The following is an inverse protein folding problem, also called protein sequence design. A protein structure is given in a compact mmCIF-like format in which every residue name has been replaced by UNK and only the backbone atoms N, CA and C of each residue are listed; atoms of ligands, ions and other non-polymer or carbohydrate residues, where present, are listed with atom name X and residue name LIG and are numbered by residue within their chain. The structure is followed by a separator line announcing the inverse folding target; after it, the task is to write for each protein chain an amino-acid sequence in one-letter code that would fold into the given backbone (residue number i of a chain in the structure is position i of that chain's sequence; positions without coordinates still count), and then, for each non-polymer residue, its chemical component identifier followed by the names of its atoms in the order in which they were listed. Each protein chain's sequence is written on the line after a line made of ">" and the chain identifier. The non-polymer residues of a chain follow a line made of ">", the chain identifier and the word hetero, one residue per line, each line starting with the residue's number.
data_IF_096336691569
#
_entry.id   IF_096336691569
#
_cell.length_a   1.000
_cell.length_b   1.000
_cell.length_c   1.000
_cell.angle_alpha   90.00
_cell.angle_beta   90.00
_cell.angle_gamma   90.00
#
_symmetry.space_group_name_H-M   'P 1'
#
loop_
_entity.id
_entity.type
_entity.pdbx_description
1 polymer ?
#
# COMPACT_ATOMS: atom_id res chain seq x y z
N UNK A 1 -3.82 -20.97 41.02
CA UNK A 1 -3.76 -19.82 40.80
C UNK A 1 -3.75 -19.52 39.14
N UNK A 2 -5.02 -18.92 38.38
CA UNK A 2 -5.75 -19.08 37.60
C UNK A 2 -4.28 -18.02 36.51
N UNK A 3 -4.24 -18.69 35.06
CA UNK A 3 -3.99 -17.87 34.00
C UNK A 3 -4.71 -17.05 33.68
N UNK A 4 -4.87 -16.12 34.05
CA UNK A 4 -5.85 -14.43 33.13
C UNK A 4 -5.12 -13.34 34.20
N UNK A 5 -3.93 -13.35 32.59
CA UNK A 5 -3.55 -11.72 32.57
C UNK A 5 -2.50 -11.87 31.48
N UNK A 6 -3.07 -12.26 30.53
CA UNK A 6 -2.39 -12.12 29.06
C UNK A 6 -3.25 -11.38 27.89
N UNK A 7 -5.05 -10.96 28.51
CA UNK A 7 -5.88 -10.35 27.41
C UNK A 7 -5.48 -9.13 27.28
N UNK A 8 -4.16 -8.23 27.41
CA UNK A 8 -4.16 -6.76 26.83
C UNK A 8 -2.86 -6.62 26.15
N UNK A 9 -1.99 -7.58 25.90
CA UNK A 9 -1.01 -7.26 24.69
C UNK A 9 -1.74 -6.41 23.22
N UNK A 10 -2.05 -4.83 22.99
CA UNK A 10 -2.10 -4.60 21.66
C UNK A 10 -1.05 -5.02 21.23
N UNK A 11 -1.25 -5.92 19.72
CA UNK A 11 -0.62 -6.21 18.69
C UNK A 11 0.20 -4.85 18.14
N UNK A 12 0.87 -4.00 18.79
CA UNK A 12 1.72 -3.17 18.79
C UNK A 12 2.20 -2.81 17.33
N UNK A 13 2.87 -4.14 16.45
CA UNK A 13 2.80 -4.20 15.20
C UNK A 13 1.69 -3.94 14.50
N UNK A 14 0.72 -4.07 14.63
CA UNK A 14 -0.53 -3.71 13.85
C UNK A 14 -1.06 -1.87 14.09
N UNK A 15 -0.50 -1.64 14.82
CA UNK A 15 -0.64 -0.07 15.04
C UNK A 15 -0.10 0.82 14.17
N UNK A 16 -0.42 2.02 14.72
CA UNK A 16 -0.13 3.26 14.05
C UNK A 16 1.53 3.35 13.01
N UNK A 17 2.04 4.20 12.21
CA UNK A 17 3.03 4.52 11.90
C UNK A 17 4.19 5.04 13.22
N UNK A 18 3.29 5.65 14.25
CA UNK A 18 4.34 6.11 15.48
C UNK A 18 4.64 5.22 16.41
N UNK A 19 4.00 3.90 16.61
CA UNK A 19 3.83 2.66 17.86
C UNK A 19 5.30 1.98 16.34
N UNK A 20 4.93 1.49 15.20
CA UNK A 20 5.59 0.81 14.59
C UNK A 20 7.37 1.30 14.51
N UNK A 21 7.42 3.00 14.19
CA UNK A 21 8.62 3.70 14.40
C UNK A 21 9.25 3.46 15.73
N UNK A 22 8.60 3.21 16.58
CA UNK A 22 8.91 3.16 18.43
C UNK A 22 9.19 1.47 18.40
N UNK A 23 9.29 0.50 18.01
CA UNK A 23 9.67 -0.82 18.47
C UNK A 23 10.79 -0.95 17.09
N UNK A 24 11.67 -1.87 17.92
CA UNK A 24 12.91 -2.11 17.37
C UNK A 24 12.67 -3.29 18.19
N UNK A 25 13.66 -4.96 17.46
CA UNK A 25 13.72 -5.98 17.63
C UNK A 25 15.14 -6.00 19.21
N UNK A 26 14.57 -6.77 20.41
CA UNK A 26 15.60 -7.03 21.24
C UNK A 26 16.38 -7.25 21.48
N UNK A 27 16.54 -8.27 20.11
CA UNK A 27 18.16 -9.07 19.60
C UNK A 27 18.13 -8.70 18.35
N UNK A 28 19.56 -7.64 18.25
CA UNK A 28 19.89 -7.49 17.03
C UNK A 28 21.25 -8.48 16.28
N UNK A 29 21.55 -7.97 15.04
CA UNK A 29 21.92 -9.17 14.17
C UNK A 29 22.91 -8.17 13.20
N UNK A 30 24.51 -8.22 13.21
CA UNK A 30 25.08 -8.07 12.10
C UNK A 30 24.95 -7.89 10.51
N UNK A 31 24.53 -6.50 9.96
CA UNK A 31 24.07 -6.32 8.63
C UNK A 31 24.63 -7.57 7.40
N UNK A 32 26.07 -7.62 7.67
CA UNK A 32 26.76 -8.37 7.00
C UNK A 32 26.69 -7.72 5.53
N UNK A 33 27.15 -8.64 4.35
CA UNK A 33 27.23 -7.86 3.11
C UNK A 33 25.97 -6.80 2.33
N UNK A 34 25.29 -7.40 2.93
CA UNK A 34 23.95 -7.20 1.93
C UNK A 34 22.78 -6.83 2.74
N UNK A 35 23.16 -6.47 3.88
CA UNK A 35 22.50 -5.44 4.70
C UNK A 35 22.09 -4.25 4.95
N UNK A 36 23.09 -3.16 4.54
CA UNK A 36 22.91 -2.27 4.17
C UNK A 36 21.99 -1.57 2.89
N UNK A 37 22.30 -2.73 2.17
CA UNK A 37 21.58 -2.38 1.13
C UNK A 37 20.33 -2.54 1.17
N UNK A 38 19.47 -3.58 2.15
CA UNK A 38 18.38 -4.06 2.44
C UNK A 38 17.82 -2.56 3.54
N UNK A 39 18.30 -2.03 4.02
CA UNK A 39 18.40 -0.84 4.78
C UNK A 39 18.07 0.09 3.71
N UNK A 40 18.62 0.17 2.98
CA UNK A 40 18.70 1.58 1.90
C UNK A 40 17.15 1.16 0.73
N UNK A 41 16.97 0.21 0.43
CA UNK A 41 15.69 -0.49 0.24
C UNK A 41 14.30 -0.10 0.41
N UNK A 42 14.54 -0.41 2.46
CA UNK A 42 13.38 -0.62 3.18
C UNK A 42 13.20 1.06 3.48
N UNK A 43 14.37 1.79 3.43
CA UNK A 43 13.72 3.42 3.23
C UNK A 43 13.01 4.25 2.73
N UNK A 44 13.28 3.51 0.84
CA UNK A 44 12.88 4.03 -0.30
C UNK A 44 11.69 3.55 -0.29
N UNK A 45 11.17 2.13 0.61
CA UNK A 45 9.77 1.81 0.72
C UNK A 45 9.32 3.04 1.59
N UNK A 46 9.49 3.01 2.86
CA UNK A 46 8.73 3.89 3.85
C UNK A 46 8.25 5.32 3.10
N UNK A 47 9.24 5.85 2.04
CA UNK A 47 9.13 6.94 1.27
C UNK A 47 7.81 7.10 0.45
N UNK A 48 7.28 6.17 -0.20
CA UNK A 48 6.08 5.99 -0.70
C UNK A 48 6.35 6.37 -2.34
N UNK A 49 7.38 7.17 -2.63
CA UNK A 49 7.68 7.43 -4.04
C UNK A 49 7.79 6.35 -5.40
N UNK A 50 8.91 5.35 -4.68
CA UNK A 50 9.62 4.75 -5.74
C UNK A 50 8.75 3.17 -6.04
N UNK A 51 7.44 3.13 -5.19
CA UNK A 51 6.87 1.72 -5.21
C UNK A 51 6.66 0.98 -6.59
N UNK A 52 6.93 1.35 -7.59
CA UNK A 52 7.31 0.84 -9.17
C UNK A 52 8.14 0.23 -9.40
N UNK A 53 9.29 1.05 -8.69
CA UNK A 53 11.18 0.75 -9.32
C UNK A 53 11.47 -0.40 -8.66
N UNK A 54 12.42 -1.05 -9.32
CA UNK A 54 12.70 -1.91 -9.11
C UNK A 54 13.79 -2.33 -8.05
N UNK A 55 14.36 -3.23 -7.23
CA UNK A 55 14.91 -3.02 -5.79
C UNK A 55 16.64 -1.99 -6.18
N UNK A 56 17.17 -2.09 -7.23
CA UNK A 56 18.18 -1.45 -7.80
C UNK A 56 18.16 0.07 -8.00
N UNK A 57 16.63 0.19 -8.37
CA UNK A 57 16.52 2.13 -8.49
C UNK A 57 16.26 2.17 -7.40
N UNK A 58 15.31 1.54 -6.29
CA UNK A 58 15.13 1.97 -5.11
C UNK A 58 16.71 1.73 -3.97
N UNK A 59 17.35 1.34 -4.25
CA UNK A 59 18.94 1.47 -3.48
C UNK A 59 19.38 2.90 -4.15
N UNK A 60 19.75 2.98 -5.56
CA UNK A 60 20.43 4.20 -6.02
C UNK A 60 19.30 5.68 -6.06
N UNK A 61 18.15 4.99 -5.50
CA UNK A 61 17.12 6.27 -5.09
C UNK A 61 17.41 6.84 -3.86
N UNK A 62 17.49 5.75 -2.66
CA UNK A 62 18.11 6.46 -1.39
C UNK A 62 19.61 6.91 -1.47
N UNK A 63 20.41 6.82 -2.60
CA UNK A 63 21.66 7.04 -2.50
C UNK A 63 21.81 8.35 -2.90
N UNK A 64 20.94 8.96 -3.96
CA UNK A 64 20.80 10.05 -4.32
C UNK A 64 19.90 11.42 -3.49
N UNK A 65 19.61 10.86 -2.35
CA UNK A 65 18.67 11.55 -1.12
C UNK A 65 19.46 11.33 0.39
N UNK A 66 20.80 10.54 0.00
CA UNK A 66 21.52 10.54 1.45
C UNK A 66 21.69 11.99 2.24
N UNK A 67 21.76 12.93 1.67
CA UNK A 67 22.19 14.13 3.08
C UNK A 67 20.82 14.73 3.38
N UNK A 68 19.28 13.88 3.12
CA UNK A 68 18.14 13.77 3.85
C UNK A 68 18.09 13.38 4.81
N UNK A 69 18.73 12.18 4.33
CA UNK A 69 18.81 10.95 5.09
C UNK A 69 19.25 11.53 6.68
N UNK A 70 20.48 12.04 6.41
CA UNK A 70 21.39 12.26 7.02
C UNK A 70 21.43 13.39 8.34
N UNK A 71 20.66 15.06 7.21
CA UNK A 71 20.40 15.77 8.23
C UNK A 71 18.62 15.06 9.00
N UNK A 72 18.00 14.62 8.61
CA UNK A 72 16.77 13.75 9.08
C UNK A 72 17.29 13.35 10.77
N UNK A 73 17.98 12.43 10.13
CA UNK A 73 18.84 11.43 11.83
C UNK A 73 19.64 12.80 12.95
N UNK A 74 20.13 13.03 12.14
CA UNK A 74 21.02 14.36 13.02
C UNK A 74 20.26 15.65 13.82
N UNK A 75 19.43 15.80 12.83
CA UNK A 75 18.66 17.48 13.19
C UNK A 75 17.33 17.21 12.50
N UNK A 76 15.95 16.38 13.58
CA UNK A 76 14.90 15.76 13.47
C UNK A 76 13.76 16.85 13.15
N UNK A 77 14.35 17.91 14.06
CA UNK A 77 13.04 18.86 14.20
C UNK A 77 13.81 20.49 13.89
N UNK A 78 15.35 20.38 14.31
CA UNK A 78 16.19 21.79 13.91
C UNK A 78 16.42 22.06 12.13
N UNK A 79 16.32 20.69 11.39
CA UNK A 79 16.92 20.38 10.10
C UNK A 79 15.86 20.70 8.76
N UNK A 80 15.78 20.25 8.04
CA UNK A 80 15.27 20.97 6.70
C UNK A 80 14.09 19.92 6.93
N UNK A 81 13.71 19.10 7.82
CA UNK A 81 12.65 18.17 7.91
C UNK A 81 12.01 17.04 7.16
N UNK A 82 12.41 17.07 6.18
CA UNK A 82 12.49 15.86 4.91
C UNK A 82 11.48 14.75 5.03
N UNK A 83 11.85 13.98 6.13
CA UNK A 83 11.24 12.89 6.84
C UNK A 83 9.69 12.89 7.21
N UNK A 84 9.13 14.06 7.38
CA UNK A 84 8.24 14.46 8.06
C UNK A 84 6.68 14.39 7.19
N UNK A 85 7.61 14.75 5.34
CA UNK A 85 6.41 14.67 4.56
C UNK A 85 6.45 13.32 3.60
N UNK A 86 7.12 12.18 4.11
CA UNK A 86 7.04 11.17 3.17
C UNK A 86 5.98 10.06 4.05
N UNK A 87 5.12 9.21 3.47
CA UNK A 87 4.40 8.60 3.88
C UNK A 87 4.37 7.44 5.45
N UNK A 88 5.28 7.33 5.42
CA UNK A 88 5.29 6.64 7.13
C UNK A 88 6.27 7.30 7.70
N UNK A 89 6.40 8.36 8.19
CA UNK A 89 6.94 9.61 8.95
C UNK A 89 8.08 9.36 9.86
N UNK A 90 7.65 8.74 10.81
CA UNK A 90 7.91 7.95 11.87
C UNK A 90 9.10 6.77 11.69
N UNK A 91 8.28 6.05 11.35
CA UNK A 91 9.30 5.08 10.30
C UNK A 91 10.33 5.53 9.58
N UNK A 92 10.45 6.33 8.74
CA UNK A 92 11.08 6.98 7.58
C UNK A 92 12.19 7.65 8.63
N UNK A 93 11.89 8.80 9.80
CA UNK A 93 12.91 8.89 10.77
C UNK A 93 13.78 7.91 11.19
N UNK A 94 13.03 7.06 11.71
CA UNK A 94 13.43 6.09 12.71
C UNK A 94 14.53 5.32 11.52
N UNK A 95 14.43 4.92 10.45
CA UNK A 95 15.19 4.29 9.56
C UNK A 95 16.59 5.09 9.16
N UNK A 96 16.58 6.43 9.07
CA UNK A 96 17.37 7.40 8.66
C UNK A 96 18.11 7.33 9.81
N UNK A 97 18.11 7.43 10.94
CA UNK A 97 18.82 6.87 12.62
C UNK A 97 19.98 5.70 11.90
N UNK A 98 19.17 4.95 11.46
CA UNK A 98 19.60 3.36 12.06
C UNK A 98 20.79 3.66 10.09
N UNK A 99 20.29 3.92 9.33
CA UNK A 99 21.03 3.78 8.20
C UNK A 99 22.87 4.95 8.59
N UNK A 100 22.20 6.17 8.61
CA UNK A 100 23.51 7.18 9.19
C UNK A 100 24.29 6.53 10.60
N UNK A 101 23.08 5.62 11.33
CA UNK A 101 24.51 4.88 12.24
C UNK A 101 25.35 3.51 11.83
N UNK A 102 24.34 2.91 10.85
CA UNK A 102 25.37 1.62 10.35
C UNK A 102 26.98 2.75 8.94
N UNK A 103 26.22 3.33 8.58
CA UNK A 103 27.22 4.43 7.03
C UNK A 103 28.47 4.93 8.24
N UNK A 104 28.34 5.11 9.37
CA UNK A 104 29.47 6.07 10.33
C UNK A 104 29.95 4.86 11.26
N UNK A 105 29.48 3.92 11.23
CA UNK A 105 30.66 2.44 11.68
C UNK A 105 32.25 2.40 11.83
N UNK A 106 33.00 2.60 12.93
CA UNK A 106 34.13 2.73 12.61
C UNK A 106 34.47 1.44 11.71
N UNK A 107 34.17 -0.18 12.33
CA UNK A 107 34.65 -0.61 10.99
C UNK A 107 33.79 -1.70 9.79
N UNK A 108 33.66 -0.53 9.22
CA UNK A 108 32.16 -0.34 8.31
C UNK A 108 31.12 -0.91 8.91
N UNK A 109 29.58 -0.78 7.79
CA UNK A 109 28.36 -1.06 7.60
C UNK A 109 28.46 -2.56 7.96
N UNK A 110 28.94 -3.11 7.60
CA UNK A 110 28.77 -5.02 7.37
C UNK A 110 28.51 -5.57 9.07
N UNK A 111 29.73 -4.86 10.04
CA UNK A 111 30.10 -5.49 11.76
C UNK A 111 28.26 -4.58 12.32
N UNK A 112 27.96 -3.14 12.06
CA UNK A 112 26.86 -2.51 12.44
C UNK A 112 25.88 -3.91 13.14
N UNK A 113 25.79 -4.03 14.38
CA UNK A 113 25.00 -4.65 14.81
C UNK A 113 23.16 -3.64 15.10
N UNK A 114 22.44 -4.20 14.12
CA UNK A 114 21.25 -3.67 13.38
C UNK A 114 19.93 -4.17 14.38
N UNK A 115 18.98 -3.83 14.51
CA UNK A 115 18.27 -3.79 15.76
C UNK A 115 16.95 -3.56 14.85
N UNK A 116 16.67 -2.55 14.16
CA UNK A 116 15.74 -1.89 13.30
C UNK A 116 15.12 -3.17 12.20
N UNK A 117 13.75 -3.54 12.94
CA UNK A 117 13.11 -4.48 11.52
C UNK A 117 12.89 -3.76 10.02
N UNK A 118 13.33 -4.72 8.93
CA UNK A 118 13.14 -4.64 7.83
C UNK A 118 11.56 -5.20 6.75
N UNK A 119 10.87 -4.73 6.69
CA UNK A 119 9.76 -4.90 6.22
C UNK A 119 9.66 -5.58 5.01
N UNK A 120 9.29 -7.15 4.41
CA UNK A 120 8.71 -7.14 3.27
C UNK A 120 7.46 -7.34 2.92
N UNK A 121 6.80 -6.96 2.22
CA UNK A 121 5.03 -7.37 2.00
C UNK A 121 4.76 -7.40 0.28
N UNK A 122 3.81 -8.67 0.45
CA UNK A 122 3.16 -8.48 -1.49
C UNK A 122 2.36 -7.86 -1.03
N UNK A 123 2.52 -7.32 -2.90
CA UNK A 123 1.85 -6.37 -3.43
C UNK A 123 -0.03 -6.65 -2.97
N UNK A 124 -0.64 -8.07 -3.54
CA UNK A 124 -1.56 -8.04 -3.16
C UNK A 124 -1.93 -9.55 -2.25
N UNK A 125 -1.16 -9.86 -0.74
CA UNK A 125 -1.29 -11.45 -0.60
C UNK A 125 -2.65 -12.33 -1.29
N UNK A 126 -3.96 -11.27 -0.87
CA UNK A 126 -5.08 -12.27 -1.21
C UNK A 126 -5.31 -12.93 -2.67
N UNK A 127 -4.78 -11.50 -3.56
CA UNK A 127 -4.97 -12.10 -5.14
C UNK A 127 -3.58 -12.85 -5.44
N UNK A 128 -2.57 -12.80 -4.46
CA UNK A 128 -1.31 -13.63 -4.67
C UNK A 128 -2.01 -15.17 -4.93
N UNK A 129 -2.70 -15.78 -3.68
CA UNK A 129 -3.26 -16.82 -3.01
C UNK A 129 -4.11 -17.36 -3.87
N UNK A 130 -4.89 -16.54 -4.09
CA UNK A 130 -6.10 -16.69 -5.63
C UNK A 130 -5.44 -17.39 -6.57
N UNK A 131 -4.36 -16.54 -7.12
CA UNK A 131 -3.86 -16.69 -8.60
C UNK A 131 -3.19 -17.95 -8.58
N UNK A 132 -2.13 -18.15 -7.84
CA UNK A 132 -2.13 -19.64 -6.88
C UNK A 132 -2.64 -20.69 -7.39
N UNK A 133 -3.82 -20.71 -6.56
CA UNK A 133 -5.04 -21.71 -6.08
C UNK A 133 -5.65 -22.26 -7.94
N UNK A 134 -6.03 -20.84 -8.40
CA UNK A 134 -6.62 -20.93 -9.68
C UNK A 134 -5.42 -21.12 -10.76
N UNK A 135 -4.40 -21.28 -10.75
CA UNK A 135 -3.22 -21.42 -12.30
C UNK A 135 -3.33 -19.90 -12.52
N UNK A 136 -3.84 -19.08 -12.41
CA UNK A 136 -4.26 -17.57 -13.17
C UNK A 136 -2.74 -17.30 -13.40
N UNK A 137 -2.14 -17.47 -15.00
CA UNK A 137 -0.97 -16.78 -15.38
C UNK A 137 -1.17 -15.21 -15.23
N UNK A 138 -2.61 -14.70 -15.76
CA UNK A 138 -2.92 -13.32 -15.69
C UNK A 138 -3.38 -12.77 -14.94
N UNK A 139 -3.30 -13.02 -13.49
CA UNK A 139 -3.58 -12.94 -12.34
C UNK A 139 -2.57 -12.95 -11.97
N UNK A 140 -1.26 -13.87 -11.86
CA UNK A 140 -0.06 -14.03 -11.31
C UNK A 140 1.13 -13.07 -11.70
N UNK A 141 0.66 -12.60 -13.01
CA UNK A 141 1.63 -11.87 -13.92
C UNK A 141 1.14 -10.32 -12.72
N UNK A 142 -0.14 -9.91 -13.19
CA UNK A 142 -0.74 -8.76 -12.15
C UNK A 142 0.02 -8.49 -10.85
N UNK A 143 0.05 -9.59 -9.92
CA UNK A 143 0.59 -9.41 -8.38
C UNK A 143 1.75 -9.78 -8.58
N UNK A 144 2.76 -9.67 -9.32
CA UNK A 144 4.30 -10.02 -9.16
C UNK A 144 4.27 -11.46 -8.73
N UNK A 145 3.38 -13.11 -9.14
CA UNK A 145 4.10 -14.37 -8.75
C UNK A 145 4.94 -14.88 -9.73
N UNK A 146 4.60 -13.88 -10.98
CA UNK A 146 6.29 -13.84 -12.05
C UNK A 146 7.35 -13.50 -11.86
N UNK A 147 8.16 -13.82 -12.28
CA UNK A 147 9.38 -13.48 -12.38
C UNK A 147 9.08 -12.28 -13.20
N UNK A 148 9.34 -10.99 -12.59
CA UNK A 148 9.58 -9.70 -13.39
C UNK A 148 10.46 -8.94 -13.01
N UNK A 149 11.03 -8.05 -13.73
CA UNK A 149 12.09 -7.19 -13.27
C UNK A 149 11.82 -5.65 -12.43
N UNK A 150 10.51 -5.28 -12.64
CA UNK A 150 9.84 -4.71 -12.24
C UNK A 150 8.59 -4.78 -11.37
N UNK A 151 8.50 -4.41 -10.02
CA UNK A 151 7.06 -4.92 -9.56
C UNK A 151 5.78 -4.73 -10.26
N UNK A 152 4.72 -5.49 -9.92
CA UNK A 152 3.41 -5.21 -10.89
C UNK A 152 2.62 -4.64 -9.38
N UNK A 153 1.78 -3.41 -10.31
CA UNK A 153 0.33 -2.92 -9.29
C UNK A 153 -0.35 -3.08 -9.93
N UNK A 154 -1.17 -4.08 -9.62
CA UNK A 154 -2.89 -4.67 -9.87
C UNK A 154 -3.77 -3.63 -9.11
N UNK A 155 -3.53 -2.54 -8.21
CA UNK A 155 -4.25 -1.57 -7.90
C UNK A 155 -4.11 -0.31 -9.11
N UNK A 156 -2.91 -0.40 -9.68
CA UNK A 156 -3.25 0.91 -11.13
C UNK A 156 -3.74 0.55 -12.14
N UNK A 157 -2.94 -0.89 -12.19
CA UNK A 157 -4.27 -1.78 -13.55
C UNK A 157 -5.39 -1.59 -13.45
N UNK A 158 -6.29 -1.96 -12.54
CA UNK A 158 -7.78 -1.79 -12.12
C UNK A 158 -8.31 -0.28 -12.24
N UNK A 159 -7.09 0.66 -11.50
CA UNK A 159 -7.49 2.37 -11.48
C UNK A 159 -7.58 2.60 -13.04
N UNK A 160 -6.83 2.03 -13.56
CA UNK A 160 -6.80 2.65 -15.42
C UNK A 160 -8.16 1.45 -16.02
N UNK A 161 -8.56 0.38 -15.75
CA UNK A 161 -9.54 -0.11 -16.26
C UNK A 161 -10.54 0.72 -15.57
N UNK A 162 -11.07 1.25 -14.67
CA UNK A 162 -12.19 1.77 -13.94
C UNK A 162 -12.31 3.27 -14.49
N UNK A 163 -11.10 3.94 -14.98
CA UNK A 163 -11.14 5.23 -15.29
C UNK A 163 -11.82 5.14 -17.28
N UNK A 164 -11.14 3.88 -17.87
CA UNK A 164 -11.54 3.80 -19.29
C UNK A 164 -12.95 3.86 -19.58
N UNK A 165 -13.64 2.81 -18.70
CA UNK A 165 -14.63 2.60 -18.28
C UNK A 165 -15.87 4.03 -18.02
N UNK A 166 -15.12 5.07 -17.06
CA UNK A 166 -15.91 6.09 -16.27
C UNK A 166 -15.89 7.38 -17.37
N UNK A 167 -14.83 7.09 -18.38
CA UNK A 167 -14.72 7.72 -19.66
C UNK A 167 -15.44 7.63 -20.28
N UNK A 168 -16.03 5.90 -21.48
CA UNK A 168 -17.15 5.74 -21.82
C UNK A 168 -18.34 6.07 -21.22
N UNK A 169 -18.44 5.97 -19.90
CA UNK A 169 -20.06 6.86 -19.51
C UNK A 169 -20.16 8.06 -19.38
N UNK A 170 -19.08 8.91 -19.45
CA UNK A 170 -18.94 10.12 -19.20
C UNK A 170 -18.90 10.48 -20.73
N UNK A 171 -19.15 10.15 -21.82
CA UNK A 171 -19.23 10.34 -23.16
C UNK A 171 -20.70 9.82 -23.61
N UNK A 172 -20.74 8.32 -23.24
CA UNK A 172 -22.39 8.52 -22.89
C UNK A 172 -23.51 9.24 -22.63
N UNK A 173 -23.28 10.07 -21.25
CA UNK A 173 -23.70 11.32 -21.05
C UNK A 173 -24.09 10.73 -19.33
N UNK A 174 -23.56 10.02 -18.55
CA UNK A 174 -23.64 9.65 -17.42
C UNK A 174 -22.81 11.11 -16.59
N UNK A 175 -24.01 11.59 -15.57
CA UNK A 175 -23.80 12.58 -15.40
C UNK A 175 -22.56 12.17 -14.52
N UNK A 176 -23.01 11.36 -13.04
CA UNK A 176 -22.00 11.40 -12.34
C UNK A 176 -20.46 10.62 -12.72
N UNK A 177 -20.54 10.09 -13.59
CA UNK A 177 -19.34 9.74 -14.53
C UNK A 177 -18.33 10.67 -15.14
N UNK A 178 -18.80 11.94 -15.55
CA UNK A 178 -17.87 13.15 -15.90
C UNK A 178 -18.01 14.40 -14.27
N UNK A 179 -18.86 14.12 -13.01
CA UNK A 179 -18.06 14.40 -11.77
C UNK A 179 -17.17 13.91 -11.91
N UNK A 180 -16.48 12.65 -11.75
CA UNK A 180 -15.57 11.59 -11.23
C UNK A 180 -14.39 11.97 -12.02
N UNK A 181 -14.35 12.83 -13.37
CA UNK A 181 -13.05 13.09 -14.00
C UNK A 181 -11.96 13.88 -13.15
N UNK A 182 -10.76 12.83 -12.96
CA UNK A 182 -9.85 13.37 -12.39
C UNK A 182 -9.70 12.56 -10.58
N UNK A 183 -10.84 11.79 -10.51
CA UNK A 183 -11.01 11.48 -9.12
C UNK A 183 -10.89 9.70 -9.10
N UNK A 184 -10.60 9.04 -10.21
CA UNK A 184 -10.46 8.04 -10.34
C UNK A 184 -8.36 7.47 -9.74
N UNK A 185 -7.76 7.42 -8.34
CA UNK A 185 -7.15 7.60 -8.76
C UNK A 185 -6.45 6.46 -7.36
N UNK A 186 -5.45 5.72 -7.91
CA UNK A 186 -5.15 4.65 -7.04
C UNK A 186 -5.22 5.15 -5.32
N UNK A 187 -5.20 6.30 -5.22
CA UNK A 187 -5.46 6.23 -3.48
C UNK A 187 -6.92 6.02 -3.33
N UNK A 188 -8.15 5.83 -3.96
CA UNK A 188 -8.97 5.74 -3.82
C UNK A 188 -9.42 4.69 -3.95
N UNK A 189 -9.35 3.79 -5.19
CA UNK A 189 -9.06 2.38 -5.53
C UNK A 189 -8.52 1.47 -4.64
N UNK A 190 -7.55 1.45 -4.26
CA UNK A 190 -6.56 0.81 -3.47
C UNK A 190 -6.91 0.02 -2.05
N UNK A 191 -8.06 0.64 -1.41
CA UNK A 191 -8.49 0.00 -0.90
C UNK A 191 -9.94 -1.29 -0.83
N UNK A 192 -10.79 -0.85 -1.79
CA UNK A 192 -11.94 -1.41 -1.95
C UNK A 192 -11.32 -2.85 -2.98
N UNK A 193 -9.99 -2.43 -3.33
CA UNK A 193 -9.33 -3.94 -4.33
C UNK A 193 -9.06 -4.73 -3.17
N UNK A 194 -8.14 -4.54 -2.33
CA UNK A 194 -7.37 -5.23 -1.25
C UNK A 194 -8.17 -5.86 -0.28
N UNK A 195 -9.14 -5.21 0.16
CA UNK A 195 -10.40 -5.96 0.83
C UNK A 195 -11.36 -6.55 0.05
N UNK A 196 -11.72 -6.90 -1.51
CA UNK A 196 -12.38 -7.67 -2.00
C UNK A 196 -12.49 -9.32 -1.71
N UNK A 197 -11.38 -9.58 -1.71
CA UNK A 197 -10.37 -10.87 -1.33
C UNK A 197 -10.38 -11.48 -0.19
N UNK A 198 -10.91 -10.38 0.57
CA UNK A 198 -10.97 -10.92 1.96
C UNK A 198 -13.30 -10.81 1.87
N UNK A 199 -13.89 -10.36 0.92
CA UNK A 199 -15.22 -10.61 1.37
C UNK A 199 -16.22 -9.26 1.69
N UNK A 200 -15.29 -8.42 1.04
CA UNK A 200 -16.21 -6.86 1.15
C UNK A 200 -17.28 -6.84 0.46
N UNK A 201 -18.11 -6.55 0.76
CA UNK A 201 -19.55 -6.15 -0.12
C UNK A 201 -19.63 -5.29 -0.57
N UNK A 202 -20.31 -4.31 -1.62
CA UNK A 202 -20.63 -3.27 -2.60
C UNK A 202 -20.80 -2.16 -1.21
N UNK A 203 -21.46 -2.18 -0.34
CA UNK A 203 -21.69 -1.53 0.86
C UNK A 203 -20.32 -1.37 1.55
N UNK A 204 -19.52 -2.26 2.06
CA UNK A 204 -18.45 -1.90 2.65
C UNK A 204 -17.65 -1.14 1.31
N UNK A 205 -17.51 -1.67 0.34
CA UNK A 205 -16.34 -0.63 -0.83
C UNK A 205 -17.04 0.60 -0.98
N UNK A 206 -18.16 1.06 -0.64
CA UNK A 206 -18.74 2.24 -1.24
C UNK A 206 -18.05 3.05 0.00
N UNK A 207 -18.15 2.58 1.08
CA UNK A 207 -18.18 3.36 2.65
C UNK A 207 -16.28 3.29 2.28
N UNK A 208 -15.53 2.75 1.89
CA UNK A 208 -14.16 2.79 1.76
C UNK A 208 -14.06 4.37 0.70
N UNK A 209 -14.66 3.48 -0.54
CA UNK A 209 -14.31 4.56 -1.33
C UNK A 209 -15.22 6.43 -1.41
N UNK A 210 -16.06 5.99 -0.64
CA UNK A 210 -16.78 7.38 0.25
C UNK A 210 -15.93 8.58 1.05
N UNK A 211 -15.06 7.80 1.81
CA UNK A 211 -13.98 8.37 2.45
C UNK A 211 -12.99 8.76 1.99
N UNK A 212 -12.70 8.16 0.66
CA UNK A 212 -11.25 8.83 0.25
C UNK A 212 -11.71 9.90 -0.72
N UNK A 213 -13.00 9.35 -1.61
CA UNK A 213 -13.19 10.81 -2.06
C UNK A 213 -13.63 12.25 -1.29
N UNK A 214 -14.00 11.84 -0.16
CA UNK A 214 -14.45 13.13 1.02
C UNK A 214 -12.94 14.42 1.04
N UNK A 215 -11.86 13.21 0.80
CA UNK A 215 -11.05 14.27 1.26
C UNK A 215 -10.36 14.86 -0.03
N UNK A 216 -10.78 14.41 -1.14
CA UNK A 216 -9.72 14.86 -2.78
C UNK A 216 -10.31 15.59 -3.28
N UNK A 217 -9.32 16.38 -3.25
CA UNK A 217 -9.79 17.93 -3.99
C UNK A 217 -10.17 17.98 -5.30
N UNK A 218 -9.99 17.19 -5.94
CA UNK A 218 -10.50 17.18 -7.64
C UNK A 218 -11.51 16.38 -7.60
N UNK A 219 -12.20 15.58 -6.80
CA UNK A 219 -13.41 15.44 -6.47
C UNK A 219 -14.38 16.69 -6.22
N UNK A 220 -13.90 17.14 -5.23
CA UNK A 220 -14.55 18.75 -4.55
C UNK A 220 -14.58 19.42 -5.55
N UNK A 221 -13.73 20.01 -6.43
CA UNK A 221 -13.61 21.27 -7.25
C UNK A 221 -14.81 20.90 -8.80
N UNK A 222 -14.47 18.96 -9.08
CA UNK A 222 -15.81 19.41 -10.10
C UNK A 222 -17.22 18.81 -9.42
N UNK A 223 -17.22 18.69 -8.36
CA UNK A 223 -18.43 18.37 -7.63
C UNK A 223 -19.19 19.89 -7.13
N UNK A 224 -18.66 20.64 -7.14
CA UNK A 224 -18.95 21.91 -6.43
C UNK A 224 -19.94 22.17 -4.90
N UNK A 225 -20.63 22.69 -4.67
CA UNK A 225 -21.34 22.85 -3.66
C UNK A 225 -22.32 21.96 -3.44
N UNK A 226 -22.65 20.88 -4.66
CA UNK A 226 -23.41 19.68 -4.08
C UNK A 226 -22.54 18.28 -3.90
N UNK A 227 -21.19 18.77 -3.30
CA UNK A 227 -20.06 17.40 -3.32
C UNK A 227 -20.46 16.48 -2.37
N UNK A 228 -20.96 16.86 -1.07
CA UNK A 228 -21.80 16.22 0.03
C UNK A 228 -22.98 15.39 -0.45
N UNK A 229 -23.57 15.81 -1.59
CA UNK A 229 -24.92 15.00 -2.11
C UNK A 229 -24.21 14.01 -2.98
N UNK A 230 -23.21 14.41 -3.65
CA UNK A 230 -22.61 13.50 -5.04
C UNK A 230 -21.78 12.68 -4.19
N UNK A 231 -21.15 12.54 -3.17
CA UNK A 231 -20.38 11.63 -2.27
C UNK A 231 -21.06 10.08 -2.52
N UNK A 232 -22.44 10.12 -2.03
CA UNK A 232 -23.23 8.75 -2.26
C UNK A 232 -23.37 8.05 -4.14
N UNK A 233 -23.69 8.96 -4.52
CA UNK A 233 -23.71 8.64 -5.94
C UNK A 233 -22.32 8.00 -6.83
N UNK A 234 -21.76 8.87 -6.77
CA UNK A 234 -20.00 8.74 -7.06
C UNK A 234 -19.54 7.79 -6.26
N UNK A 235 -19.49 7.37 -4.78
CA UNK A 235 -18.77 5.85 -4.44
C UNK A 235 -19.92 4.82 -4.71
N UNK A 236 -20.81 4.84 -4.65
CA UNK A 236 -21.77 3.39 -5.34
C UNK A 236 -21.36 3.72 -6.74
N UNK A 237 -21.26 4.26 -7.50
CA UNK A 237 -21.02 3.99 -9.25
C UNK A 237 -19.44 3.36 -9.28
N UNK A 238 -18.44 3.86 -8.58
CA UNK A 238 -17.24 3.80 -8.38
C UNK A 238 -16.93 1.87 -7.69
N UNK A 239 -17.56 2.31 -6.47
CA UNK A 239 -17.78 0.66 -6.31
C UNK A 239 -17.92 -0.48 -7.62
N UNK A 240 -19.32 0.10 -7.70
CA UNK A 240 -19.82 -0.93 -8.52
C UNK A 240 -18.73 -1.52 -10.14
N UNK A 241 -18.20 0.11 -10.31
CA UNK A 241 -17.14 -0.68 -11.72
C UNK A 241 -15.87 -1.06 -11.03
N UNK A 242 -15.64 -0.59 -9.46
CA UNK A 242 -14.31 -1.31 -8.94
C UNK A 242 -14.51 -2.95 -9.16
N UNK A 243 -15.50 -3.35 -8.55
CA UNK A 243 -15.88 -5.09 -8.44
C UNK A 243 -16.04 -6.00 -9.43
N UNK A 244 -16.35 -5.08 -10.46
CA UNK A 244 -16.81 -5.90 -11.86
C UNK A 244 -15.35 -5.54 -12.16
N UNK A 245 -14.77 -5.15 -12.52
CA UNK A 245 -12.99 -4.90 -13.16
C UNK A 245 -12.54 -5.25 -12.83
N UNK A 246 -12.54 -5.96 -11.05
CA UNK A 246 -11.43 -7.08 -10.79
C UNK A 246 -11.78 -8.63 -11.16
N UNK A 247 -13.44 -8.25 -11.04
CA UNK A 247 -13.74 -9.75 -12.00
C UNK A 247 -13.38 -10.00 -12.87
N UNK A 248 -13.40 -9.07 -13.99
CA UNK A 248 -12.70 -9.14 -15.40
C UNK A 248 -10.95 -9.61 -15.34
N UNK A 249 -10.51 -8.82 -14.46
CA UNK A 249 -9.04 -9.48 -14.29
C UNK A 249 -8.79 -10.66 -13.72
N UNK A 250 -9.60 -11.23 -12.55
CA UNK A 250 -9.42 -12.29 -11.99
C UNK A 250 -10.14 -12.68 -11.98
N UNK A 251 -10.53 -13.46 -13.12
CA UNK A 251 -11.84 -14.69 -13.59
C UNK A 251 -11.55 -15.94 -12.69
N UNK A 252 -10.59 -16.13 -12.39
CA UNK A 252 -9.92 -17.80 -11.66
C UNK A 252 -10.00 -17.19 -10.21
N UNK A 253 -10.00 -16.33 -9.52
CA UNK A 253 -10.32 -15.52 -7.93
C UNK A 253 -11.81 -15.75 -7.64
N UNK A 254 -12.64 -14.81 -8.79
CA UNK A 254 -13.92 -15.09 -8.75
C UNK A 254 -14.40 -16.25 -8.80
N UNK A 255 -14.49 -17.37 -9.95
CA UNK A 255 -14.80 -18.06 -9.74
C UNK A 255 -14.24 -19.50 -8.42
N UNK A 256 -13.40 -19.12 -7.66
CA UNK A 256 -12.97 -20.24 -6.68
C UNK A 256 -13.92 -19.62 -5.60
N UNK A 257 -13.67 -18.07 -5.34
CA UNK A 257 -14.91 -17.43 -4.63
C UNK A 257 -16.09 -17.91 -4.18
N UNK A 258 -16.54 -17.75 -5.62
CA UNK A 258 -17.82 -18.41 -5.71
C UNK A 258 -18.12 -19.88 -5.66
N UNK A 259 -17.28 -20.37 -5.61
CA UNK A 259 -17.22 -22.31 -5.58
C UNK A 259 -17.62 -22.11 -3.90
N UNK A 260 -16.66 -21.03 -3.10
CA UNK A 260 -16.47 -21.24 -1.64
C UNK A 260 -17.72 -20.79 -1.16
N UNK A 261 -18.41 -19.71 -1.57
CA UNK A 261 -19.26 -19.52 -1.20
C UNK A 261 -20.80 -20.03 -0.92
N UNK A 262 -20.85 -21.08 -1.98
CA UNK A 262 -21.75 -22.21 -2.23
C UNK A 262 -21.34 -23.18 -1.01
N UNK A 263 -20.54 -23.65 -0.61
CA UNK A 263 -20.09 -24.85 0.70
C UNK A 263 -20.56 -23.62 1.80
N UNK A 264 -20.48 -22.29 2.02
CA UNK A 264 -21.05 -21.72 3.39
C UNK A 264 -22.35 -21.84 3.40
N UNK A 265 -23.37 -21.94 2.49
CA UNK A 265 -24.71 -21.89 2.25
C UNK A 265 -25.10 -23.81 2.81
N UNK A 266 -24.21 -24.64 2.92
CA UNK A 266 -24.89 -26.00 2.99
C UNK A 266 -24.62 -26.28 4.43
N UNK A 267 -24.22 -25.54 5.36
CA UNK A 267 -24.27 -25.61 6.95
C UNK A 267 -25.34 -24.73 7.29
#
# INVERSE_FOLDING_TARGET
>A
MPFAQLDSFIPMLTCSDIARGLIIFAKGLPLGETGLRWLKIHLANLTGKVKRSSNDEREAYTDSILDEVIDSAEKPFDGRGWWREQEEPWQTLACCRELTAALRHPTGSADYINYFPVHQDGSCNGLQHYAAMGRDERGAASVSLEDCERPRDVYTDVTEVVEAHRKEDAEAGVEIASILEGAVQRKVIKQSVMTTVYGVTLYGAMAQIKRQLRELPAFRARAGADADKQLGPASAYLARLTLTSIGKIFTSSATTQAWFAKFQFLQ
#
